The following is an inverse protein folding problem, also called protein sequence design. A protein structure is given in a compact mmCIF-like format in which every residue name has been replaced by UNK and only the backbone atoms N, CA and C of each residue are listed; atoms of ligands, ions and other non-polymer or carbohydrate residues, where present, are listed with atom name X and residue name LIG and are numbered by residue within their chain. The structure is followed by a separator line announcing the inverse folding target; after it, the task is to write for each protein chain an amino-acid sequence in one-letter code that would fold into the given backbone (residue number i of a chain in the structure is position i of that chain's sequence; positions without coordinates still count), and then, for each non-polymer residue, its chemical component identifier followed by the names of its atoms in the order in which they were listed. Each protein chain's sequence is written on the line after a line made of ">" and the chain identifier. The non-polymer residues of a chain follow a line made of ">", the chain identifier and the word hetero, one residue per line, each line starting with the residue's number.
data_IF_076117429230
#
_entry.id   IF_076117429230
#
_cell.length_a   1.000
_cell.length_b   1.000
_cell.length_c   1.000
_cell.angle_alpha   90.00
_cell.angle_beta   90.00
_cell.angle_gamma   90.00
#
_symmetry.space_group_name_H-M   'P 1'
#
loop_
_entity.id
_entity.type
_entity.pdbx_description
1 polymer ?
#
# COMPACT_ATOMS: atom_id res chain seq x y z
N UNK A 1 -2.14 -11.65 -1.92
CA UNK A 1 -2.22 -10.12 -2.89
C UNK A 1 -2.28 -10.40 -3.86
N UNK A 2 -2.94 -10.02 -4.37
CA UNK A 2 -2.98 -9.70 -5.83
C UNK A 2 -2.10 -8.68 -6.62
N UNK A 3 -1.86 -8.57 -7.96
CA UNK A 3 -1.46 -7.93 -8.76
C UNK A 3 -2.05 -6.74 -9.02
N UNK A 4 -2.12 -5.66 -9.10
CA UNK A 4 -3.04 -4.34 -9.29
C UNK A 4 -3.34 -3.79 -10.37
N UNK A 5 -3.97 -3.29 -10.86
CA UNK A 5 -4.21 -2.63 -12.40
C UNK A 5 -2.96 -1.92 -12.82
N UNK A 6 -2.09 -1.44 -12.10
CA UNK A 6 -1.00 -0.28 -12.85
C UNK A 6 -0.03 -1.09 -12.94
N UNK A 7 0.68 -1.76 -11.78
CA UNK A 7 1.44 -3.38 -11.64
C UNK A 7 1.12 -3.99 -12.73
N UNK A 8 -0.04 -4.55 -12.99
CA UNK A 8 -0.50 -5.52 -14.07
C UNK A 8 -0.29 -5.07 -15.61
N UNK A 9 -0.35 -3.35 -15.90
CA UNK A 9 -0.09 -2.92 -17.45
C UNK A 9 1.34 -2.55 -17.47
N UNK A 10 1.86 -1.95 -16.61
CA UNK A 10 3.82 -2.09 -16.40
C UNK A 10 4.36 -3.12 -16.61
N UNK A 11 3.65 -4.47 -16.28
CA UNK A 11 4.24 -5.78 -16.46
C UNK A 11 4.51 -6.37 -17.98
N UNK A 12 3.78 -5.53 -18.57
CA UNK A 12 3.53 -5.77 -20.44
C UNK A 12 4.22 -4.86 -21.02
N UNK A 13 3.81 -3.47 -20.71
CA UNK A 13 4.42 -2.26 -21.54
C UNK A 13 5.73 -1.76 -20.64
N UNK A 14 6.14 -2.28 -19.64
CA UNK A 14 7.11 -1.19 -19.12
C UNK A 14 6.61 -0.18 -18.88
N UNK A 15 7.67 0.64 -17.88
CA UNK A 15 7.06 2.05 -17.49
C UNK A 15 6.89 2.52 -18.55
N UNK A 16 8.45 3.09 -19.07
CA UNK A 16 8.44 4.44 -20.01
C UNK A 16 6.58 4.29 -21.37
N UNK A 17 6.71 3.44 -21.51
CA UNK A 17 5.74 2.55 -22.86
C UNK A 17 4.62 2.70 -22.16
N UNK A 18 4.37 2.38 -21.14
CA UNK A 18 2.87 2.85 -20.48
C UNK A 18 2.39 4.24 -20.37
N UNK A 19 3.48 5.02 -19.92
CA UNK A 19 2.94 6.37 -19.38
C UNK A 19 2.44 7.34 -20.90
N UNK A 20 3.39 6.62 -22.07
CA UNK A 20 2.36 6.96 -23.60
C UNK A 20 1.14 6.48 -23.63
N UNK A 21 1.27 4.90 -23.56
CA UNK A 21 0.17 4.28 -23.97
C UNK A 21 -1.58 4.61 -23.40
N UNK A 22 -1.38 5.28 -22.08
CA UNK A 22 -2.75 5.84 -21.88
C UNK A 22 -3.26 7.01 -22.97
N UNK A 23 -2.23 7.50 -23.51
CA UNK A 23 -2.25 8.53 -24.89
C UNK A 23 -2.66 7.62 -25.74
N UNK A 24 -2.04 7.05 -26.69
CA UNK A 24 -1.55 6.58 -27.66
C UNK A 24 -2.30 4.87 -27.65
N UNK A 25 -2.76 4.43 -26.90
CA UNK A 25 -4.03 3.20 -26.99
C UNK A 25 -4.58 2.82 -25.74
N UNK A 26 -5.68 4.06 -25.76
CA UNK A 26 -6.44 3.67 -24.45
C UNK A 26 -7.20 3.01 -23.95
N UNK A 27 -8.05 1.92 -25.80
CA UNK A 27 -8.54 0.96 -26.00
C UNK A 27 -7.82 -0.54 -25.58
N UNK A 28 -6.50 -0.16 -25.96
CA UNK A 28 -5.99 -1.41 -25.44
C UNK A 28 -5.87 -1.64 -24.04
N UNK A 29 -5.07 -0.17 -22.76
CA UNK A 29 -5.38 -0.42 -21.89
C UNK A 29 -6.75 -0.83 -21.30
N UNK A 30 -8.02 -0.40 -21.48
CA UNK A 30 -9.12 -0.59 -21.36
C UNK A 30 -9.71 -2.12 -21.29
N UNK A 31 -9.34 -3.08 -22.76
CA UNK A 31 -9.27 -4.33 -22.79
C UNK A 31 -8.15 -5.16 -21.99
N UNK A 32 -7.55 -4.38 -22.01
CA UNK A 32 -6.11 -5.42 -20.78
C UNK A 32 -7.45 -4.93 -19.26
N UNK A 33 -7.55 -4.14 -18.77
CA UNK A 33 -7.74 -4.04 -17.50
C UNK A 33 -9.33 -4.70 -17.43
N UNK A 34 -10.27 -5.25 -18.63
CA UNK A 34 -11.08 -5.76 -18.81
C UNK A 34 -10.58 -7.36 -17.89
N UNK A 35 -9.46 -7.55 -18.62
CA UNK A 35 -9.69 -9.12 -18.42
C UNK A 35 -8.59 -9.05 -17.13
N UNK A 36 -7.81 -8.31 -16.66
CA UNK A 36 -7.60 -8.06 -15.34
C UNK A 36 -8.72 -8.34 -14.23
N UNK A 37 -9.71 -7.17 -14.27
CA UNK A 37 -10.75 -7.04 -13.46
C UNK A 37 -11.89 -8.59 -14.01
N UNK A 38 -11.64 -9.14 -14.85
CA UNK A 38 -12.13 -10.84 -15.00
C UNK A 38 -11.82 -11.79 -14.44
N UNK A 39 -10.14 -11.39 -14.88
CA UNK A 39 -9.95 -12.73 -13.60
C UNK A 39 -9.65 -12.96 -12.79
N UNK A 40 -9.51 -11.65 -11.94
CA UNK A 40 -9.72 -11.70 -10.19
C UNK A 40 -11.32 -12.22 -10.07
N UNK A 41 -12.10 -11.41 -10.73
CA UNK A 41 -13.64 -11.79 -10.58
C UNK A 41 -14.01 -13.64 -9.87
N UNK A 42 -13.11 -14.12 -11.44
CA UNK A 42 -13.59 -15.58 -11.36
C UNK A 42 -12.33 -16.55 -10.42
N UNK A 43 -11.40 -16.09 -10.42
CA UNK A 43 -10.47 -16.82 -9.72
C UNK A 43 -11.14 -16.32 -7.60
N UNK A 44 -10.68 -15.28 -7.45
CA UNK A 44 -10.74 -14.96 -6.12
C UNK A 44 -11.92 -15.71 -5.26
N UNK A 45 -12.91 -16.08 -5.78
CA UNK A 45 -13.94 -16.48 -4.75
C UNK A 45 -13.44 -18.19 -5.07
N UNK A 46 -12.96 -18.73 -5.48
CA UNK A 46 -12.49 -20.06 -5.44
C UNK A 46 -11.38 -20.29 -4.27
N UNK A 47 -10.76 -19.06 -4.11
CA UNK A 47 -9.59 -19.40 -3.51
C UNK A 47 -9.90 -19.11 -1.58
N UNK A 48 -11.10 -17.98 -1.44
CA UNK A 48 -12.07 -17.91 -0.19
C UNK A 48 -13.13 -19.11 0.05
N UNK A 49 -13.42 -20.45 -0.64
CA UNK A 49 -14.04 -21.32 -0.61
C UNK A 49 -12.63 -21.97 0.64
N UNK A 50 -11.77 -22.12 0.35
CA UNK A 50 -10.46 -23.01 0.83
C UNK A 50 -9.75 -21.96 2.09
N UNK A 51 -9.66 -20.61 2.37
CA UNK A 51 -8.81 -20.14 2.96
C UNK A 51 -9.62 -18.82 3.42
N UNK A 52 -9.37 -18.40 4.89
CA UNK A 52 -10.07 -17.17 5.72
C UNK A 52 -9.07 -16.42 5.22
N UNK A 53 -9.78 -15.00 4.73
CA UNK A 53 -8.56 -13.99 4.40
C UNK A 53 -9.09 -12.72 4.96
N UNK A 54 -7.99 -12.38 6.42
CA UNK A 54 -8.68 -11.38 6.68
C UNK A 54 -8.32 -9.90 5.66
N UNK A 55 -7.21 -10.29 5.09
CA UNK A 55 -7.24 -8.87 3.79
C UNK A 55 -7.11 -8.89 2.81
N UNK A 56 -7.46 -8.16 1.69
CA UNK A 56 -6.71 -8.36 0.40
C UNK A 56 -5.69 -7.33 -0.02
N UNK A 57 -4.65 -7.30 -0.50
CA UNK A 57 -3.70 -6.70 -0.61
C UNK A 57 -3.51 -6.36 -2.36
N UNK A 58 -3.74 -5.51 -2.41
CA UNK A 58 -3.30 -4.79 -4.34
C UNK A 58 -1.82 -4.63 -4.24
N UNK A 59 -0.62 -5.44 -5.16
CA UNK A 59 0.22 -4.48 -5.16
C UNK A 59 0.47 -3.85 -6.68
N UNK A 60 0.17 -2.41 -6.48
CA UNK A 60 0.78 -1.51 -7.76
C UNK A 60 1.90 -0.68 -7.88
N UNK A 61 2.73 -0.96 -6.85
CA UNK A 61 3.84 0.17 -7.04
C UNK A 61 3.80 0.74 -8.22
N UNK A 62 2.92 2.10 -7.44
CA UNK A 62 2.98 3.24 -8.66
C UNK A 62 3.40 4.33 -8.71
N UNK A 63 4.28 4.67 -7.47
CA UNK A 63 4.86 5.92 -7.30
C UNK A 63 6.32 5.81 -6.41
N UNK A 64 6.93 7.01 -7.01
CA UNK A 64 8.07 7.04 -6.58
C UNK A 64 8.57 8.42 -5.33
N UNK A 65 9.55 8.45 -4.95
CA UNK A 65 9.53 9.45 -3.66
C UNK A 65 8.50 10.90 -3.47
N UNK A 66 8.77 11.33 -5.20
CA UNK A 66 8.21 12.67 -5.50
C UNK A 66 6.68 12.98 -5.52
N UNK A 67 6.27 11.90 -5.81
CA UNK A 67 5.07 11.16 -6.17
C UNK A 67 4.35 10.26 -7.32
N UNK A 68 3.26 10.27 -7.26
CA UNK A 68 2.51 9.05 -8.23
C UNK A 68 3.06 8.97 -9.67
N UNK A 69 3.23 8.01 -10.39
CA UNK A 69 3.59 7.74 -11.88
C UNK A 69 2.12 8.00 -13.00
N UNK A 70 1.19 7.94 -12.12
CA UNK A 70 0.12 8.34 -12.88
C UNK A 70 -0.63 9.60 -12.22
N UNK A 71 -1.46 10.48 -13.21
CA UNK A 71 -2.39 11.56 -12.67
C UNK A 71 -3.71 10.83 -12.43
N UNK A 72 -4.64 12.08 -11.27
CA UNK A 72 -5.47 11.92 -10.78
C UNK A 72 -6.08 11.34 -11.82
N UNK A 73 -6.39 12.26 -13.20
CA UNK A 73 -7.17 12.03 -14.32
C UNK A 73 -7.44 10.62 -14.61
N UNK A 74 -6.10 10.29 -14.93
CA UNK A 74 -5.64 9.08 -15.71
C UNK A 74 -6.40 8.06 -14.67
N UNK A 75 -6.13 8.32 -13.08
CA UNK A 75 -6.84 7.11 -12.43
C UNK A 75 -7.92 6.93 -12.80
N UNK A 76 -8.71 8.36 -12.36
CA UNK A 76 -10.41 8.02 -12.54
C UNK A 76 -10.85 8.34 -13.60
N UNK A 77 -10.31 7.58 -14.51
CA UNK A 77 -10.29 7.63 -16.16
C UNK A 77 -10.59 5.85 -16.56
N UNK A 78 -9.10 5.38 -15.82
CA UNK A 78 -8.82 3.79 -16.33
C UNK A 78 -8.80 3.07 -15.12
N UNK A 79 -8.57 3.60 -13.84
CA UNK A 79 -8.39 2.54 -12.86
C UNK A 79 -9.63 2.59 -11.73
N UNK A 80 -10.15 3.78 -11.76
CA UNK A 80 -11.04 3.71 -10.57
C UNK A 80 -12.42 3.08 -10.89
N UNK A 81 -12.85 2.95 -12.54
CA UNK A 81 -14.26 2.05 -12.83
C UNK A 81 -13.53 0.61 -12.31
N UNK A 82 -12.71 0.09 -12.25
CA UNK A 82 -12.49 -1.65 -12.83
C UNK A 82 -12.31 -1.65 -11.01
N UNK A 83 -11.36 -0.81 -10.10
CA UNK A 83 -11.50 -0.80 -8.50
C UNK A 83 -12.75 -0.90 -7.79
N UNK A 84 -13.63 -0.37 -8.58
CA UNK A 84 -14.65 0.17 -7.81
C UNK A 84 -15.71 -1.30 -8.05
N UNK A 85 -15.86 -2.02 -9.41
CA UNK A 85 -15.79 -2.91 -9.27
C UNK A 85 -15.96 -4.20 -8.87
N UNK A 86 -13.92 -4.36 -8.94
CA UNK A 86 -14.07 -5.39 -8.24
C UNK A 86 -13.99 -5.47 -6.78
N UNK A 87 -14.20 -4.16 -6.11
CA UNK A 87 -14.31 -3.92 -4.72
C UNK A 87 -15.87 -4.28 -4.11
N UNK A 88 -16.96 -3.70 -4.93
CA UNK A 88 -18.33 -4.36 -4.76
C UNK A 88 -18.01 -5.69 -5.08
N UNK A 89 -17.51 -6.36 -5.78
CA UNK A 89 -17.19 -8.04 -5.70
C UNK A 89 -16.91 -8.77 -4.88
N UNK A 90 -15.49 -8.25 -4.57
CA UNK A 90 -15.06 -8.61 -3.16
C UNK A 90 -15.72 -8.59 -1.89
N UNK A 91 -16.53 -7.67 -2.13
CA UNK A 91 -17.68 -7.23 -0.69
C UNK A 91 -18.96 -8.34 -0.60
N UNK A 92 -18.93 -9.00 -1.80
CA UNK A 92 -20.28 -9.87 -1.81
C UNK A 92 -19.57 -11.27 -1.47
N UNK A 93 -17.94 -11.44 -1.63
CA UNK A 93 -17.50 -12.47 -0.62
C UNK A 93 -16.83 -12.48 0.74
N UNK A 94 -17.38 -11.21 1.62
CA UNK A 94 -16.94 -11.14 3.03
C UNK A 94 -15.78 -10.38 3.08
N UNK A 95 -15.53 -9.69 1.77
CA UNK A 95 -13.64 -9.08 1.89
C UNK A 95 -14.45 -7.47 2.38
N UNK A 96 -13.47 -7.03 3.32
CA UNK A 96 -14.05 -5.86 4.06
C UNK A 96 -12.46 -4.90 3.89
N UNK A 97 -11.43 -5.59 3.93
CA UNK A 97 -10.11 -5.02 4.18
C UNK A 97 -8.97 -4.75 2.70
N UNK A 98 -9.11 -3.95 2.14
CA UNK A 98 -8.41 -3.42 1.00
C UNK A 98 -7.10 -2.65 1.54
N UNK A 99 -6.03 -3.09 0.95
CA UNK A 99 -4.81 -2.66 1.07
C UNK A 99 -3.41 -2.67 -0.03
N UNK A 100 -3.46 -1.40 -0.26
CA UNK A 100 -2.48 -0.91 -1.12
C UNK A 100 -0.91 -1.49 -0.68
N UNK A 101 -0.66 -1.70 -1.61
CA UNK A 101 0.91 -2.26 -1.57
C UNK A 101 1.54 -1.22 -2.93
N UNK A 102 2.40 -0.08 -2.43
CA UNK A 102 2.69 0.64 -3.42
C UNK A 102 3.87 1.57 -2.39
N UNK A 103 5.42 1.26 -2.90
CA UNK A 103 6.36 2.00 -2.60
C UNK A 103 6.21 3.57 -2.56
N UNK A 104 6.68 4.90 -2.20
CA UNK A 104 7.15 5.94 -2.60
C UNK A 104 5.89 6.80 -1.71
N UNK A 105 5.86 8.13 -2.16
CA UNK A 105 4.63 9.01 -2.09
C UNK A 105 3.47 8.97 -3.28
N UNK A 106 2.64 7.86 -2.57
CA UNK A 106 1.17 7.40 -3.34
C UNK A 106 0.26 9.16 -3.57
N UNK A 107 0.60 10.09 -2.42
CA UNK A 107 -0.14 11.41 -2.78
C UNK A 107 -1.58 11.69 -3.08
N UNK A 108 -1.84 12.08 -3.90
CA UNK A 108 -3.66 12.54 -4.10
C UNK A 108 -4.10 11.26 -4.52
N UNK A 109 -3.12 10.03 -5.06
CA UNK A 109 -4.00 8.91 -5.55
C UNK A 109 -4.38 7.76 -4.13
N UNK A 110 -3.77 8.28 -3.51
CA UNK A 110 -4.27 7.31 -2.07
C UNK A 110 -5.34 8.36 -1.79
N UNK A 111 -5.85 9.07 -1.47
CA UNK A 111 -6.86 9.46 -1.20
C UNK A 111 -8.02 9.36 -2.10
N UNK A 112 -7.78 9.28 -3.42
CA UNK A 112 -8.67 8.33 -4.56
C UNK A 112 -9.14 6.98 -4.44
N UNK A 113 -7.74 6.74 -3.86
CA UNK A 113 -8.25 4.52 -3.49
C UNK A 113 -9.46 4.84 -2.17
N UNK A 114 -8.26 5.60 -1.64
CA UNK A 114 -9.86 5.57 0.24
C UNK A 114 -11.24 6.04 -0.53
N UNK A 115 -11.03 7.11 -1.29
CA UNK A 115 -12.83 6.95 -1.96
C UNK A 115 -13.42 6.35 -2.41
N UNK A 116 -13.01 4.95 -3.16
CA UNK A 116 -13.45 3.79 -3.44
C UNK A 116 -13.67 2.79 -2.31
N UNK A 117 -13.17 2.86 -1.44
CA UNK A 117 -12.91 2.26 -0.46
C UNK A 117 -11.67 1.14 0.06
N UNK A 118 -10.38 1.88 -0.30
CA UNK A 118 -9.24 1.27 0.51
C UNK A 118 -8.77 1.47 1.25
N UNK A 119 -8.52 0.98 2.11
CA UNK A 119 -8.84 1.04 3.54
C UNK A 119 -7.25 0.69 4.37
N UNK A 120 -6.18 0.73 3.64
CA UNK A 120 -4.68 0.36 4.19
C UNK A 120 -3.70 0.67 3.18
N UNK A 121 -2.52 0.72 3.48
CA UNK A 121 -1.96 1.57 2.90
C UNK A 121 -0.08 0.10 3.59
N UNK A 122 0.56 -0.03 2.39
CA UNK A 122 1.80 -1.01 2.68
C UNK A 122 3.12 -0.04 1.94
N UNK A 123 3.91 0.14 2.19
CA UNK A 123 4.95 0.70 3.39
C UNK A 123 4.53 1.71 3.00
N UNK A 124 4.28 2.06 4.28
CA UNK A 124 4.37 3.97 5.03
C UNK A 124 5.91 4.04 4.75
N UNK A 125 6.06 4.88 3.89
CA UNK A 125 7.67 5.06 3.88
C UNK A 125 7.77 6.58 4.29
N UNK A 126 8.71 6.62 5.50
CA UNK A 126 9.07 7.85 6.06
C UNK A 126 10.13 8.69 4.95
N UNK A 127 10.57 7.98 4.50
CA UNK A 127 11.62 8.74 2.81
C UNK A 127 10.65 9.61 1.82
N UNK A 128 9.95 8.90 1.52
CA UNK A 128 8.49 9.38 0.76
C UNK A 128 8.14 10.53 1.53
N UNK A 129 8.29 10.76 3.12
CA UNK A 129 7.46 12.14 3.50
C UNK A 129 6.22 11.86 4.30
N UNK A 130 5.53 10.38 4.56
CA UNK A 130 4.90 10.38 5.22
C UNK A 130 5.33 10.04 6.66
N UNK A 131 4.33 10.54 7.66
CA UNK A 131 3.95 11.21 9.10
C UNK A 131 2.57 10.52 9.68
N UNK A 132 2.91 8.97 9.95
CA UNK A 132 1.87 8.01 10.42
C UNK A 132 1.00 8.52 11.41
N UNK A 133 1.93 9.65 12.62
CA UNK A 133 0.99 9.99 13.48
C UNK A 133 0.16 10.93 13.04
N UNK A 134 0.58 11.91 12.41
CA UNK A 134 -0.28 12.98 11.43
C UNK A 134 -1.04 12.00 10.70
N UNK A 135 -0.85 11.58 9.69
CA UNK A 135 -2.07 10.68 8.81
C UNK A 135 -3.38 9.86 9.53
N UNK A 136 -2.78 9.27 10.79
CA UNK A 136 -3.21 8.76 11.64
C UNK A 136 -4.50 9.56 12.06
N UNK A 137 -4.45 11.00 12.92
CA UNK A 137 -5.46 12.26 12.42
C UNK A 137 -6.62 12.21 11.62
N UNK A 138 -5.78 11.94 10.60
CA UNK A 138 -7.11 12.48 9.65
C UNK A 138 -7.56 11.36 9.20
N UNK A 139 -6.92 10.05 9.07
CA UNK A 139 -7.61 8.87 8.79
C UNK A 139 -7.65 8.02 9.64
N UNK A 140 -8.39 8.19 10.52
CA UNK A 140 -8.65 7.04 11.86
C UNK A 140 -8.89 5.56 11.95
N UNK A 141 -9.68 5.11 10.93
CA UNK A 141 -9.82 3.90 10.74
C UNK A 141 -8.71 3.13 10.03
N UNK A 142 -7.89 3.96 9.41
CA UNK A 142 -7.22 3.49 7.89
C UNK A 142 -6.24 2.39 8.66
N UNK A 143 -6.01 1.38 7.77
CA UNK A 143 -4.70 0.69 8.18
C UNK A 143 -3.20 1.24 8.08
N UNK A 144 -2.13 1.16 8.96
CA UNK A 144 -1.10 1.40 8.75
C UNK A 144 -0.26 0.66 8.75
N UNK A 145 0.22 -0.05 8.03
CA UNK A 145 1.46 -1.02 7.86
C UNK A 145 2.96 -0.38 7.36
N UNK A 146 3.69 -0.33 8.25
CA UNK A 146 5.10 0.62 8.38
C UNK A 146 5.09 1.70 9.39
N UNK A 147 5.76 2.37 8.46
CA UNK A 147 5.87 3.70 9.28
C UNK A 147 7.36 4.06 9.93
N UNK A 148 7.83 2.90 10.38
CA UNK A 148 9.00 3.38 11.38
C UNK A 148 9.94 3.31 10.55
N UNK A 149 10.78 4.46 10.59
CA UNK A 149 12.13 4.90 9.46
C UNK A 149 13.09 3.70 9.40
N UNK A 150 13.51 3.19 8.44
CA UNK A 150 14.61 1.86 8.24
C UNK A 150 15.74 2.97 8.18
N UNK A 151 15.92 3.91 8.18
CA UNK A 151 16.99 4.55 8.46
C UNK A 151 17.96 4.89 9.75
N UNK A 152 17.35 4.51 10.76
CA UNK A 152 17.69 4.80 12.41
C UNK A 152 18.30 3.01 12.79
N UNK A 153 18.21 2.36 11.62
CA UNK A 153 18.89 0.79 12.03
C UNK A 153 20.58 1.35 11.66
N UNK A 154 20.99 2.61 11.02
CA UNK A 154 21.96 2.93 10.93
C UNK A 154 22.93 3.76 12.04
N UNK A 155 21.89 4.16 13.09
CA UNK A 155 22.40 5.21 14.04
C UNK A 155 22.51 4.35 15.21
N UNK A 156 22.30 5.58 16.46
CA UNK A 156 22.07 4.67 17.68
C UNK A 156 21.37 3.87 18.35
N UNK A 157 20.85 3.60 19.71
CA UNK A 157 19.95 2.42 19.73
C UNK A 157 19.36 3.66 20.63
N UNK A 158 19.39 5.02 21.40
CA UNK A 158 18.80 6.27 21.60
C UNK A 158 18.38 6.62 20.03
N UNK A 159 19.04 6.82 19.16
CA UNK A 159 18.10 6.74 17.94
C UNK A 159 16.44 5.98 17.37
N UNK A 160 17.69 4.71 17.65
CA UNK A 160 16.46 3.60 17.43
C UNK A 160 14.60 3.93 18.18
N UNK A 161 15.29 4.14 19.79
CA UNK A 161 14.47 3.87 20.79
C UNK A 161 13.08 5.28 20.59
N UNK A 162 14.55 6.59 20.16
CA UNK A 162 13.50 7.65 19.87
C UNK A 162 12.33 7.97 18.70
N UNK A 163 13.18 7.01 17.60
CA UNK A 163 11.77 6.84 16.71
C UNK A 163 10.80 5.76 16.84
N UNK A 164 11.31 4.97 17.40
CA UNK A 164 9.99 4.15 17.92
C UNK A 164 8.94 4.90 18.84
N UNK A 165 9.52 4.95 20.06
CA UNK A 165 8.61 6.13 21.22
C UNK A 165 8.28 7.03 21.07
N UNK A 166 8.49 7.70 19.80
CA UNK A 166 7.94 8.70 19.53
C UNK A 166 6.89 8.60 18.26
N UNK A 167 6.76 7.60 17.67
CA UNK A 167 5.56 7.28 16.80
C UNK A 167 4.31 6.13 17.37
N UNK A 168 5.09 4.34 17.89
CA UNK A 168 4.05 3.66 18.19
C UNK A 168 2.91 4.15 19.24
N UNK A 169 3.54 4.47 20.15
CA UNK A 169 2.52 4.52 21.22
C UNK A 169 1.27 5.58 20.60
N UNK A 170 1.94 6.50 20.19
CA UNK A 170 0.63 7.69 19.51
C UNK A 170 -0.41 7.03 19.09
N UNK A 171 -0.54 5.96 18.24
CA UNK A 171 -1.27 5.39 17.32
C UNK A 171 -1.56 4.14 17.90
N UNK A 172 -0.84 3.52 18.31
CA UNK A 172 -1.16 1.90 18.59
C UNK A 172 -2.44 1.61 19.24
N UNK A 173 -2.55 2.20 20.29
CA UNK A 173 -4.14 2.59 20.98
C UNK A 173 -5.21 2.99 20.48
N UNK A 174 -5.19 3.00 19.23
CA UNK A 174 -6.19 3.29 18.04
C UNK A 174 -6.83 2.24 17.43
N UNK A 175 -5.75 1.05 17.41
CA UNK A 175 -5.94 -0.13 16.51
C UNK A 175 -6.00 0.31 15.04
N UNK A 176 -5.54 -0.71 13.92
CA UNK A 176 -5.30 -0.24 12.70
C UNK A 176 -4.23 -0.26 12.23
N UNK A 177 -3.02 -0.77 13.12
CA UNK A 177 -1.50 -0.29 12.83
C UNK A 177 -0.75 -1.47 12.88
N UNK A 178 0.09 -2.06 11.95
CA UNK A 178 0.83 -3.01 11.92
C UNK A 178 2.06 -2.55 12.02
N UNK A 179 3.07 -2.34 13.65
CA UNK A 179 4.16 -1.62 13.48
C UNK A 179 5.47 -2.12 12.83
N UNK A 180 6.32 -1.84 11.68
CA UNK A 180 7.13 -1.97 11.19
C UNK A 180 8.21 -1.27 10.70
N UNK A 181 9.62 -1.17 10.16
CA UNK A 181 10.06 -0.01 9.42
C UNK A 181 9.24 -0.16 8.09
N UNK A 182 9.70 0.75 7.76
CA UNK A 182 8.90 1.44 6.69
C UNK A 182 9.07 0.82 5.51
N UNK A 183 9.86 -0.15 5.35
CA UNK A 183 10.38 -1.18 3.90
C UNK A 183 10.84 -2.39 4.21
N UNK A 184 11.31 -2.66 3.16
CA UNK A 184 12.49 -3.80 3.43
C UNK A 184 14.07 -3.36 4.51
N UNK A 185 14.22 -4.70 5.23
CA UNK A 185 14.96 -4.80 6.28
C UNK A 185 16.43 -4.04 5.34
N UNK A 186 17.08 -3.58 5.55
CA UNK A 186 18.92 -2.25 5.09
C UNK A 186 19.45 -3.81 5.24
N UNK A 187 20.38 -3.66 5.16
CA UNK A 187 21.88 -4.31 5.12
C UNK A 187 22.18 -3.72 6.04
N UNK A 188 22.08 -3.52 7.54
CA UNK A 188 22.23 -3.29 8.88
C UNK A 188 22.59 -3.62 10.02
N UNK A 189 23.36 -3.16 11.04
CA UNK A 189 23.87 -4.30 11.95
C UNK A 189 22.97 -5.18 12.59
N UNK A 190 23.02 -6.73 13.05
CA UNK A 190 22.00 -7.26 13.54
C UNK A 190 21.41 -6.84 14.57
N UNK A 191 22.33 -6.38 15.34
CA UNK A 191 21.81 -6.08 16.59
C UNK A 191 21.20 -4.68 17.09
N UNK A 192 21.25 -3.75 15.91
CA UNK A 192 20.22 -2.63 16.08
C UNK A 192 18.65 -3.35 15.20
N UNK A 193 18.99 -4.03 14.59
CA UNK A 193 17.47 -4.89 14.27
C UNK A 193 16.81 -5.05 15.54
N UNK A 194 17.50 -6.37 16.17
CA UNK A 194 17.21 -7.02 17.06
C UNK A 194 16.54 -5.39 17.97
N UNK A 195 17.64 -4.94 18.36
CA UNK A 195 16.86 -3.82 19.51
C UNK A 195 16.04 -3.02 18.86
N UNK A 196 15.26 -2.86 17.72
CA UNK A 196 14.14 -2.16 17.28
C UNK A 196 13.25 -3.32 17.82
N UNK A 197 13.31 -4.70 17.22
CA UNK A 197 12.53 -5.62 17.55
C UNK A 197 12.09 -5.72 18.92
N UNK A 198 13.02 -5.53 19.87
CA UNK A 198 12.75 -5.33 21.59
C UNK A 198 11.90 -3.84 21.36
N UNK A 199 12.19 -2.84 21.59
CA UNK A 199 11.71 -1.51 21.82
C UNK A 199 9.85 -1.84 21.28
N UNK A 200 10.12 -2.63 19.91
CA UNK A 200 8.08 -2.39 19.74
C UNK A 200 7.76 -3.80 20.49
N UNK A 201 8.37 -4.74 20.77
CA UNK A 201 7.44 -5.87 21.69
C UNK A 201 7.50 -5.39 23.11
N UNK A 202 8.44 -4.32 23.86
CA UNK A 202 8.35 -3.63 25.04
C UNK A 202 6.77 -3.06 25.16
N UNK A 203 6.45 -2.44 24.00
CA UNK A 203 4.76 -1.65 23.87
C UNK A 203 3.80 -2.46 24.34
N UNK A 204 3.73 -3.49 24.34
CA UNK A 204 2.98 -5.32 24.21
C UNK A 204 3.35 -6.19 25.18
#
# INVERSE_FOLDING_TARGET
>A
VFTGLYAFWRNFWGEEKLAYAFYDAPETLKDMAEVWLKMLCECSPKGFEYIEVDCVMFHEDMAYKNGPLIGPHLFDSFMAPYYRELFAHLRRYGQKRFLLDSDGNNGIILERFIELGMNGLFPFECAAGYDIVKFRKEHPDFVIYGGIDKRVLFKSKEDIKREVMGKVPQIWKTGGFIPSIDHSVPPCPQENFEYLLECIRGLF
#
